data_IF_263726863909
#
_entry.id   IF_263726863909
#
_cell.length_a   1.000
_cell.length_b   1.000
_cell.length_c   1.000
_cell.angle_alpha   90.00
_cell.angle_beta   90.00
_cell.angle_gamma   90.00
#
_symmetry.space_group_name_H-M   'P 1'
#
loop_
_entity.id
_entity.type
_entity.pdbx_description
1 polymer ?
#
# COMPACT_ATOMS: atom_id res chain seq x y z
N UNK A 1 -16.20 9.31 -13.26
CA UNK A 1 -16.44 9.93 -15.01
C UNK A 1 -15.33 9.00 -15.54
N UNK A 2 -15.34 8.97 -16.90
CA UNK A 2 -14.65 8.36 -17.96
C UNK A 2 -13.92 9.51 -18.91
N UNK A 3 -12.89 9.91 -19.12
CA UNK A 3 -12.78 10.68 -20.53
C UNK A 3 -11.33 10.01 -21.77
N UNK A 4 -11.62 10.06 -22.74
CA UNK A 4 -10.41 9.97 -23.59
C UNK A 4 -9.21 10.85 -23.33
N UNK A 5 -8.11 10.74 -23.57
CA UNK A 5 -6.89 11.66 -23.25
C UNK A 5 -6.77 12.94 -24.28
N UNK A 6 -7.98 12.53 -25.29
CA UNK A 6 -8.29 13.86 -26.41
C UNK A 6 -8.94 14.68 -25.30
N UNK A 7 -10.15 14.09 -24.65
CA UNK A 7 -11.35 15.17 -24.08
C UNK A 7 -10.52 15.52 -22.61
N UNK A 8 -9.58 14.55 -22.04
CA UNK A 8 -8.82 14.88 -20.81
C UNK A 8 -8.10 16.42 -21.12
N UNK A 9 -7.68 16.32 -22.29
CA UNK A 9 -6.66 17.73 -23.01
C UNK A 9 -7.55 18.71 -22.99
N UNK A 10 -8.66 18.90 -23.23
CA UNK A 10 -9.45 20.05 -23.83
C UNK A 10 -10.51 20.54 -22.51
N UNK A 11 -11.08 19.50 -21.94
CA UNK A 11 -11.69 19.65 -20.49
C UNK A 11 -10.41 19.87 -19.94
N UNK A 12 -9.36 20.02 -19.17
CA UNK A 12 -8.70 19.60 -18.26
C UNK A 12 -9.14 20.51 -17.05
N UNK A 13 -9.47 21.96 -17.29
CA UNK A 13 -10.68 22.26 -15.88
C UNK A 13 -11.36 21.72 -15.59
N UNK A 14 -12.12 21.31 -16.42
CA UNK A 14 -13.60 20.78 -15.88
C UNK A 14 -13.27 19.61 -14.95
N UNK A 15 -12.34 18.78 -15.75
CA UNK A 15 -11.32 17.44 -15.17
C UNK A 15 -11.02 17.29 -13.37
N UNK A 16 -10.39 18.83 -13.59
CA UNK A 16 -9.98 19.61 -11.75
C UNK A 16 -11.21 19.95 -11.12
N UNK A 17 -12.16 20.43 -11.61
CA UNK A 17 -13.55 20.59 -10.85
C UNK A 17 -14.02 19.88 -10.34
N UNK A 18 -13.95 18.56 -11.08
CA UNK A 18 -14.91 17.24 -10.64
C UNK A 18 -13.71 16.54 -8.94
N UNK A 19 -12.49 16.86 -9.98
CA UNK A 19 -11.58 15.87 -8.96
C UNK A 19 -11.11 17.11 -7.08
N UNK A 20 -11.42 18.41 -7.29
CA UNK A 20 -11.63 19.14 -6.01
C UNK A 20 -12.88 19.13 -5.27
N UNK A 21 -14.22 18.62 -6.66
CA UNK A 21 -15.93 18.00 -5.45
C UNK A 21 -15.36 16.90 -4.82
N UNK A 22 -14.14 16.38 -5.59
CA UNK A 22 -14.15 14.53 -4.54
C UNK A 22 -14.40 13.71 -5.36
N UNK A 23 -14.52 13.66 -6.93
CA UNK A 23 -15.18 13.07 -7.42
C UNK A 23 -13.88 12.45 -8.30
N UNK A 24 -13.57 11.17 -9.28
CA UNK A 24 -12.20 10.34 -9.53
C UNK A 24 -13.02 10.19 -11.03
N UNK A 25 -11.98 10.64 -11.85
CA UNK A 25 -12.15 10.95 -13.41
C UNK A 25 -10.94 9.66 -14.28
N UNK A 26 -11.30 8.99 -14.76
CA UNK A 26 -10.92 7.53 -15.34
C UNK A 26 -10.17 8.31 -16.79
N UNK A 27 -8.97 8.30 -16.78
CA UNK A 27 -8.49 9.25 -18.82
C UNK A 27 -8.49 7.42 -19.26
N UNK A 28 -8.75 7.72 -20.32
CA UNK A 28 -8.53 6.24 -20.79
C UNK A 28 -7.74 6.72 -22.77
N UNK A 29 -6.63 6.31 -22.76
CA UNK A 29 -6.16 5.97 -24.58
C UNK A 29 -6.37 4.52 -25.08
N UNK A 30 -7.35 4.91 -26.61
CA UNK A 30 -7.83 3.80 -27.22
C UNK A 30 -8.79 2.84 -26.42
N UNK A 31 -9.72 3.15 -25.43
CA UNK A 31 -10.51 3.20 -25.04
C UNK A 31 -9.80 1.84 -23.21
N UNK A 32 -8.99 1.83 -23.35
CA UNK A 32 -7.81 1.21 -22.17
C UNK A 32 -7.65 2.46 -20.85
N UNK A 33 -7.85 2.40 -19.65
CA UNK A 33 -7.45 3.03 -18.90
C UNK A 33 -5.80 3.27 -18.63
N UNK A 34 -5.46 4.49 -18.68
CA UNK A 34 -4.36 5.07 -18.40
C UNK A 34 -3.84 6.03 -17.28
N UNK A 35 -4.58 6.55 -17.21
CA UNK A 35 -4.55 7.38 -15.62
C UNK A 35 -5.52 7.71 -14.70
N UNK A 36 -5.53 8.48 -13.77
CA UNK A 36 -6.87 8.46 -13.05
C UNK A 36 -6.62 10.07 -12.18
N UNK A 37 -7.79 10.75 -12.30
CA UNK A 37 -7.59 12.40 -11.41
C UNK A 37 -8.56 11.90 -10.61
N UNK A 38 -8.22 12.84 -9.26
CA UNK A 38 -9.30 12.88 -8.13
C UNK A 38 -9.17 13.87 -7.21
N UNK A 39 -9.28 14.03 -6.18
CA UNK A 39 -9.19 14.53 -5.30
C UNK A 39 -7.38 13.96 -4.33
N UNK A 40 -6.80 15.56 -4.13
CA UNK A 40 -5.32 15.02 -3.74
C UNK A 40 -5.40 13.76 -2.74
N UNK A 41 -5.16 13.14 -2.48
CA UNK A 41 -4.87 12.10 -1.20
C UNK A 41 -4.20 12.84 -0.50
N UNK A 42 -4.65 12.99 0.53
CA UNK A 42 -4.45 14.35 1.99
C UNK A 42 -3.70 12.87 2.65
N UNK A 43 -2.41 12.20 2.83
CA UNK A 43 -1.72 11.72 3.73
C UNK A 43 -1.79 12.43 5.00
N UNK A 44 -2.26 11.83 6.19
CA UNK A 44 -2.41 12.19 7.33
C UNK A 44 -1.34 12.15 8.25
N UNK A 45 0.07 11.83 7.63
CA UNK A 45 0.57 11.82 7.86
C UNK A 45 2.03 13.49 8.05
N UNK A 46 2.34 13.90 8.91
CA UNK A 46 3.27 14.94 8.64
C UNK A 46 4.57 14.61 7.97
N UNK A 47 5.40 14.74 7.11
CA UNK A 47 6.59 15.14 6.26
C UNK A 47 6.97 13.86 6.15
N UNK A 48 6.57 12.31 5.77
CA UNK A 48 7.65 11.95 5.11
C UNK A 48 7.36 11.63 3.49
N UNK A 49 7.67 11.69 2.45
CA UNK A 49 7.29 11.12 0.84
C UNK A 49 7.47 9.61 0.89
N UNK A 50 6.68 9.31 1.08
CA UNK A 50 6.54 7.79 0.97
C UNK A 50 5.88 7.45 2.43
N UNK A 51 4.81 8.15 3.47
CA UNK A 51 4.57 7.69 4.97
C UNK A 51 3.35 6.60 4.76
N UNK A 52 3.59 5.92 5.27
CA UNK A 52 2.81 4.41 5.43
C UNK A 52 1.39 4.73 5.55
N UNK A 53 0.15 4.79 4.08
CA UNK A 53 -1.00 4.38 4.14
C UNK A 53 -1.80 3.71 5.48
N UNK A 54 -1.95 4.18 6.28
CA UNK A 54 -2.35 2.89 7.61
C UNK A 54 -4.02 2.83 7.22
N UNK A 55 -4.64 3.60 6.90
CA UNK A 55 -6.21 3.29 5.96
C UNK A 55 -6.01 1.76 5.25
N UNK A 56 -5.02 2.22 4.10
CA UNK A 56 -4.96 1.07 2.98
C UNK A 56 -4.11 -0.19 4.08
N UNK A 57 -3.26 -0.03 5.22
CA UNK A 57 -2.71 -0.68 5.62
C UNK A 57 -4.12 -1.83 6.83
N UNK A 58 -4.98 -1.04 7.27
CA UNK A 58 -6.53 -1.74 7.72
C UNK A 58 -7.11 -2.31 7.12
N UNK A 59 -7.31 -1.78 5.77
CA UNK A 59 -8.27 -2.54 4.88
C UNK A 59 -7.23 -3.86 4.70
N UNK A 60 -6.16 -3.28 3.85
CA UNK A 60 -5.67 -4.74 3.70
C UNK A 60 -5.68 -5.77 4.88
N UNK A 61 -5.26 -5.68 5.97
CA UNK A 61 -5.72 -6.21 7.47
C UNK A 61 -6.64 -7.40 7.11
N UNK A 62 -7.55 -6.44 6.97
CA UNK A 62 -9.29 -6.85 7.25
C UNK A 62 -9.32 -7.63 6.19
N UNK A 63 -9.21 -7.76 4.84
CA UNK A 63 -9.28 -8.36 3.80
C UNK A 63 -8.57 -9.31 4.33
N UNK A 64 -7.28 -10.11 4.30
CA UNK A 64 -6.38 -10.83 4.59
C UNK A 64 -7.01 -11.68 6.01
N UNK A 65 -7.55 -11.55 6.55
CA UNK A 65 -8.51 -11.90 8.12
C UNK A 65 -6.93 -11.10 9.14
N UNK A 66 -6.16 -10.93 8.60
CA UNK A 66 -5.08 -10.55 10.06
C UNK A 66 -5.47 -9.88 11.03
N UNK A 67 -6.61 -8.76 10.81
CA UNK A 67 -7.56 -8.13 11.83
C UNK A 67 -7.92 -9.48 13.24
N UNK A 68 -8.05 -10.55 13.00
CA UNK A 68 -8.31 -11.58 13.43
C UNK A 68 -7.38 -12.56 14.20
N UNK A 69 -5.95 -12.00 13.76
CA UNK A 69 -5.23 -12.83 14.33
C UNK A 69 -4.57 -12.97 15.56
N UNK A 70 -5.24 -14.13 16.50
CA UNK A 70 -4.50 -14.12 17.85
C UNK A 70 -3.50 -14.60 17.92
N UNK A 71 -2.00 -14.08 18.17
CA UNK A 71 -1.00 -14.89 18.08
C UNK A 71 -0.73 -15.47 19.73
N UNK A 72 -0.39 -16.60 19.84
CA UNK A 72 0.09 -17.09 20.50
C UNK A 72 0.62 -16.65 22.08
N UNK A 73 0.45 -16.77 23.06
CA UNK A 73 1.32 -16.71 24.32
C UNK A 73 2.37 -17.19 23.82
N UNK A 74 3.17 -15.87 24.60
CA UNK A 74 4.51 -16.40 23.98
C UNK A 74 5.28 -15.69 22.76
N UNK A 75 4.39 -15.78 21.78
CA UNK A 75 4.97 -15.51 20.57
C UNK A 75 5.72 -14.40 20.24
N UNK A 76 6.05 -13.18 20.97
CA UNK A 76 7.12 -12.56 20.89
C UNK A 76 8.17 -12.80 21.07
N UNK A 77 8.19 -13.49 22.07
CA UNK A 77 9.82 -13.54 22.94
C UNK A 77 10.20 -14.90 22.32
N UNK A 78 9.51 -15.82 21.14
CA UNK A 78 9.79 -16.57 20.41
C UNK A 78 10.49 -16.27 19.33
N UNK A 79 10.09 -15.30 18.34
CA UNK A 79 9.96 -14.02 17.67
C UNK A 79 11.44 -13.54 17.46
N UNK A 80 11.66 -12.93 18.89
CA UNK A 80 12.42 -11.94 19.56
C UNK A 80 13.54 -12.96 19.25
N UNK A 81 13.74 -14.46 19.92
CA UNK A 81 14.70 -14.97 20.13
C UNK A 81 15.88 -15.63 18.60
N UNK A 82 16.95 -14.61 18.81
CA UNK A 82 17.60 -15.34 17.53
C UNK A 82 17.77 -16.42 16.56
N UNK A 83 17.61 -17.54 17.78
CA UNK A 83 17.07 -19.04 16.86
C UNK A 83 16.03 -19.26 16.00
N UNK A 84 15.17 -18.41 16.47
CA UNK A 84 13.87 -18.52 15.79
C UNK A 84 13.97 -17.95 14.08
N UNK A 85 14.76 -17.08 14.08
CA UNK A 85 15.41 -16.48 12.73
C UNK A 85 16.37 -17.78 11.93
N UNK A 86 16.83 -18.25 12.77
CA UNK A 86 17.30 -19.16 11.64
C UNK A 86 16.63 -20.48 12.02
N UNK A 87 16.22 -20.93 12.07
CA UNK A 87 15.34 -22.08 12.05
C UNK A 87 14.58 -21.80 10.99
N UNK A 88 13.66 -20.54 10.84
CA UNK A 88 12.65 -20.28 10.07
C UNK A 88 13.95 -20.16 8.22
N UNK A 89 15.04 -19.62 8.86
CA UNK A 89 16.09 -20.08 7.00
C UNK A 89 16.40 -21.56 7.07
N UNK A 90 16.10 -22.16 8.23
CA UNK A 90 16.77 -23.56 7.91
C UNK A 90 18.65 -23.44 7.89
N UNK A 91 18.63 -22.78 9.24
CA UNK A 91 20.51 -22.75 9.73
C UNK A 91 20.42 -23.34 10.62
N UNK A 92 21.55 -24.34 10.44
CA UNK A 92 22.01 -25.09 11.50
C UNK A 92 22.53 -24.85 12.97
N UNK A 93 22.64 -25.02 14.06
CA UNK A 93 22.81 -24.00 15.50
C UNK A 93 24.43 -23.95 15.15
N UNK A 94 25.17 -24.67 14.68
CA UNK A 94 26.67 -23.42 14.32
C UNK A 94 26.78 -22.64 12.96
N UNK A 95 26.09 -21.91 12.71
CA UNK A 95 25.44 -21.02 11.89
C UNK A 95 26.21 -19.67 11.92
N UNK A 96 27.59 -19.68 11.99
CA UNK A 96 28.24 -18.17 11.94
C UNK A 96 27.92 -17.71 10.35
N UNK A 97 27.27 -16.37 10.90
CA UNK A 97 27.71 -15.25 9.38
C UNK A 97 28.65 -14.84 9.09
N UNK A 98 29.87 -15.26 9.31
CA UNK A 98 30.98 -14.89 9.26
C UNK A 98 31.89 -16.01 8.86
N UNK A 99 31.56 -17.46 8.86
CA UNK A 99 32.03 -18.39 8.38
C UNK A 99 32.33 -18.60 6.81
N UNK A 100 33.55 -19.00 5.83
CA UNK A 100 33.58 -18.08 4.80
C UNK A 100 34.14 -19.88 4.20
#
# INVERSE_FOLDING_TARGET
MEMSVREARANFAHALEAAERGERVTITKNGKPVAELGPPKVSTLPDTPGGLDWERMARVRKELGLDKVELEDGWQERFDDPAFSRAVMGLDDDWDPNRS
#
